data_IF_910457046542
#
_entry.id   IF_910457046542
#
_cell.length_a   1.000
_cell.length_b   1.000
_cell.length_c   1.000
_cell.angle_alpha   90.00
_cell.angle_beta   90.00
_cell.angle_gamma   90.00
#
_symmetry.space_group_name_H-M   'P 1'
#
loop_
_entity.id
_entity.type
_entity.pdbx_description
1 polymer ?
#
# COMPACT_ATOMS: atom_id res chain seq x y z
N UNK A 1 8.88 45.04 21.04
CA UNK A 1 7.82 45.10 19.98
C UNK A 1 9.07 45.48 18.53
N UNK A 2 8.48 45.00 17.67
CA UNK A 2 7.37 43.65 16.79
C UNK A 2 7.82 42.57 16.12
N UNK A 3 7.35 41.51 15.95
CA UNK A 3 7.01 40.61 15.17
C UNK A 3 8.22 40.23 14.15
N UNK A 4 8.30 38.61 14.39
CA UNK A 4 8.94 37.63 12.92
C UNK A 4 7.58 38.19 11.88
N UNK A 5 8.05 37.39 10.51
CA UNK A 5 7.42 37.06 9.73
C UNK A 5 7.67 36.19 9.16
N UNK A 6 7.34 34.80 10.09
CA UNK A 6 7.27 33.67 9.13
C UNK A 6 6.58 33.58 7.99
N UNK A 7 7.44 33.64 6.76
CA UNK A 7 6.57 33.36 5.30
C UNK A 7 6.18 31.50 5.44
N UNK A 8 4.75 31.72 5.58
CA UNK A 8 3.63 30.56 4.92
C UNK A 8 3.56 30.37 3.92
N UNK A 9 4.43 30.00 2.93
CA UNK A 9 4.38 29.68 1.22
C UNK A 9 3.30 28.29 1.74
N UNK A 10 1.71 28.60 2.16
CA UNK A 10 0.74 27.31 1.19
C UNK A 10 1.38 27.01 -0.13
N UNK A 11 1.72 25.50 -0.05
CA UNK A 11 1.65 24.84 -0.94
C UNK A 11 0.24 24.15 -1.60
N UNK A 12 -0.76 24.98 -1.85
CA UNK A 12 -1.64 24.35 -2.15
C UNK A 12 -1.90 24.12 -3.60
N UNK A 13 -1.56 22.77 -4.26
CA UNK A 13 -0.98 22.30 -5.60
C UNK A 13 -3.25 22.73 -5.99
N UNK A 14 -3.22 22.86 -7.05
CA UNK A 14 -4.77 22.76 -7.14
C UNK A 14 -4.90 20.81 -7.99
N UNK A 15 -5.76 19.94 -7.05
CA UNK A 15 -5.92 19.04 -7.53
C UNK A 15 -6.68 18.83 -8.48
N UNK A 16 -6.51 18.14 -9.99
CA UNK A 16 -7.55 18.12 -11.05
C UNK A 16 -8.30 17.19 -10.63
N UNK A 17 -9.17 16.80 -9.31
CA UNK A 17 -10.02 16.14 -8.81
C UNK A 17 -11.05 16.72 -8.38
N UNK A 18 -11.18 18.09 -8.84
CA UNK A 18 -12.82 18.65 -8.90
C UNK A 18 -13.52 18.74 -9.90
N UNK A 19 -14.48 17.50 -9.08
CA UNK A 19 -15.70 17.10 -9.39
C UNK A 19 -16.85 15.80 -9.32
N UNK A 20 -15.68 15.29 -9.21
CA UNK A 20 -15.77 13.53 -8.38
C UNK A 20 -15.89 13.38 -7.48
N UNK A 21 -17.01 12.54 -6.81
CA UNK A 21 -16.84 12.80 -4.87
C UNK A 21 -16.76 10.76 -5.16
N UNK A 22 -15.35 10.20 -5.62
CA UNK A 22 -14.82 9.06 -5.34
C UNK A 22 -15.29 8.71 -3.66
N UNK A 23 -15.64 7.66 -3.86
CA UNK A 23 -16.31 6.95 -2.50
C UNK A 23 -15.71 5.77 -2.53
N UNK A 24 -14.88 4.80 -3.24
CA UNK A 24 -14.32 3.62 -2.85
C UNK A 24 -13.21 3.96 -4.44
N UNK A 25 -11.96 3.28 -4.58
CA UNK A 25 -10.69 2.82 -4.82
C UNK A 25 -11.17 2.45 -6.38
N UNK A 26 -12.12 1.85 -5.86
CA UNK A 26 -12.94 1.20 -7.52
C UNK A 26 -13.29 1.69 -8.74
N UNK A 27 -13.55 2.78 -8.16
CA UNK A 27 -14.24 3.92 -9.36
C UNK A 27 -12.97 4.93 -9.61
N UNK A 28 -11.98 4.26 -9.92
CA UNK A 28 -10.25 4.63 -10.82
C UNK A 28 -10.07 3.75 -11.49
N UNK A 29 -9.79 4.08 -12.41
CA UNK A 29 -8.62 3.27 -13.75
C UNK A 29 -7.28 3.11 -12.60
N UNK A 30 -6.42 2.04 -13.01
CA UNK A 30 -5.22 1.49 -12.09
C UNK A 30 -4.18 2.87 -12.00
N UNK A 31 -4.08 3.39 -13.49
CA UNK A 31 -3.37 4.37 -13.58
C UNK A 31 -3.74 5.98 -12.48
N UNK A 32 -5.05 6.06 -12.88
CA UNK A 32 -5.98 7.14 -12.05
C UNK A 32 -4.82 6.90 -10.59
N UNK A 33 -5.72 5.79 -10.52
CA UNK A 33 -5.52 5.36 -9.17
C UNK A 33 -3.21 5.34 -7.97
N UNK A 34 -2.88 5.09 -9.15
CA UNK A 34 -1.10 4.66 -9.07
C UNK A 34 -1.27 6.18 -8.81
N UNK A 35 -1.69 7.25 -10.18
CA UNK A 35 -1.13 8.32 -10.24
C UNK A 35 -1.48 9.32 -8.89
N UNK A 36 -2.63 8.92 -8.37
CA UNK A 36 -3.75 9.59 -7.31
C UNK A 36 -2.51 9.65 -6.08
N UNK A 37 -1.95 8.41 -6.15
CA UNK A 37 -1.18 7.64 -4.11
C UNK A 37 -0.09 8.60 -4.55
N UNK A 38 0.64 7.84 -5.66
CA UNK A 38 2.20 8.19 -6.09
C UNK A 38 2.18 9.99 -5.86
N UNK A 39 1.37 11.07 -6.21
CA UNK A 39 1.02 12.27 -5.89
C UNK A 39 0.43 12.67 -4.44
N UNK A 40 0.46 11.79 -3.68
CA UNK A 40 -0.32 11.86 -2.34
C UNK A 40 -1.35 12.68 -2.60
N UNK A 41 -2.08 12.69 -3.77
CA UNK A 41 -3.46 13.17 -3.91
C UNK A 41 -4.39 12.97 -3.97
N UNK A 42 -4.49 11.34 -3.83
CA UNK A 42 -5.75 10.59 -3.25
C UNK A 42 -6.53 10.68 -2.03
N UNK A 43 -7.55 10.56 -2.14
CA UNK A 43 -7.97 10.82 -0.40
C UNK A 43 -7.70 9.79 0.70
N UNK A 44 -7.41 9.73 1.70
CA UNK A 44 -6.95 8.93 2.60
C UNK A 44 -8.14 7.69 2.90
N UNK A 45 -9.15 8.11 3.02
CA UNK A 45 -10.62 7.10 3.13
C UNK A 45 -10.69 5.73 1.78
N UNK A 46 -9.84 6.46 0.70
CA UNK A 46 -9.82 5.31 -0.08
C UNK A 46 -8.59 4.72 -0.51
N UNK A 47 -7.35 4.86 0.49
CA UNK A 47 -6.44 3.75 0.53
C UNK A 47 -6.76 3.33 1.72
N UNK A 48 -7.34 1.98 1.79
CA UNK A 48 -7.82 1.02 2.88
C UNK A 48 -7.44 0.18 2.20
N UNK A 49 -7.03 -1.62 3.07
CA UNK A 49 -6.28 -2.70 2.64
C UNK A 49 -6.66 -3.06 1.09
N UNK A 50 -7.82 -3.66 0.83
CA UNK A 50 -8.21 -3.60 -0.64
C UNK A 50 -7.19 -2.83 -1.60
N UNK A 51 -7.23 -1.04 -1.30
CA UNK A 51 -6.43 -0.34 -2.15
C UNK A 51 -4.61 -0.50 -1.52
N UNK A 52 -4.22 -1.29 -0.82
CA UNK A 52 -2.62 -1.61 -0.78
C UNK A 52 -2.35 -2.95 -1.35
N UNK A 53 -3.49 -3.95 -1.14
CA UNK A 53 -3.68 -4.91 -2.52
C UNK A 53 -3.66 -4.01 -3.67
N UNK A 54 -4.54 -3.53 -4.15
CA UNK A 54 -4.50 -2.93 -5.25
C UNK A 54 -3.06 -2.65 -5.70
N UNK A 55 -2.63 -1.44 -4.99
CA UNK A 55 -1.08 -1.33 -5.23
C UNK A 55 -0.01 -2.26 -5.64
N UNK A 56 0.07 -3.12 -4.84
CA UNK A 56 0.76 -4.04 -4.45
C UNK A 56 0.65 -4.95 -6.14
N UNK A 57 -0.29 -5.40 -6.60
CA UNK A 57 -0.67 -6.18 -7.55
C UNK A 57 -0.28 -4.75 -8.78
N UNK A 58 -0.69 -3.78 -9.30
CA UNK A 58 -0.35 -3.09 -10.15
C UNK A 58 1.01 -2.74 -10.47
N UNK A 59 1.59 -2.54 -8.88
CA UNK A 59 3.24 -2.51 -9.44
C UNK A 59 4.30 -3.71 -9.77
N UNK A 60 3.38 -5.03 -9.61
CA UNK A 60 4.05 -6.50 -9.53
C UNK A 60 3.99 -6.69 -10.84
N UNK A 61 2.77 -6.20 -11.72
CA UNK A 61 2.44 -6.02 -13.56
C UNK A 61 3.55 -5.24 -14.15
N UNK A 62 3.43 -4.38 -13.40
CA UNK A 62 4.20 -3.20 -14.29
C UNK A 62 5.84 -3.45 -14.04
N UNK A 63 6.76 -3.79 -12.73
CA UNK A 63 7.82 -3.69 -12.68
C UNK A 63 8.49 -5.20 -12.01
N UNK A 64 7.89 -5.66 -11.88
CA UNK A 64 8.51 -6.99 -10.73
C UNK A 64 8.26 -7.17 -9.41
N UNK A 65 9.02 -8.18 -8.76
CA UNK A 65 8.63 -8.15 -7.33
C UNK A 65 9.39 -7.34 -6.68
N UNK A 66 11.03 -6.91 -6.84
CA UNK A 66 12.06 -5.99 -6.03
C UNK A 66 11.35 -5.02 -6.40
N UNK A 67 11.23 -3.87 -7.37
CA UNK A 67 10.67 -2.86 -7.64
C UNK A 67 9.17 -2.52 -7.26
N UNK A 68 8.09 -3.59 -6.97
CA UNK A 68 7.05 -3.30 -6.55
C UNK A 68 7.12 -3.22 -5.04
N UNK A 69 7.90 -3.67 -4.44
CA UNK A 69 7.89 -3.57 -2.94
C UNK A 69 8.53 -2.58 -2.24
N UNK A 70 10.20 -1.94 -3.47
CA UNK A 70 10.66 -0.54 -3.25
C UNK A 70 9.50 0.67 -3.27
N UNK A 71 8.83 0.34 -4.47
CA UNK A 71 7.59 1.52 -4.58
C UNK A 71 6.53 1.34 -3.64
N UNK A 72 5.91 0.32 -3.04
CA UNK A 72 5.05 0.04 -2.02
C UNK A 72 5.71 0.73 -0.80
N UNK A 73 6.71 0.49 -0.36
CA UNK A 73 7.53 0.94 0.72
C UNK A 73 7.43 2.46 0.98
N UNK A 74 7.85 2.97 -0.04
CA UNK A 74 8.54 4.24 -0.15
C UNK A 74 7.19 5.18 -0.49
N UNK A 75 6.00 4.54 -1.38
CA UNK A 75 4.83 4.92 -1.42
C UNK A 75 4.35 5.61 -0.19
N UNK A 76 3.49 4.23 0.58
CA UNK A 76 2.62 4.28 2.06
C UNK A 76 3.62 5.09 2.80
N UNK A 77 5.34 5.03 2.90
CA UNK A 77 5.94 5.68 3.86
C UNK A 77 5.51 7.50 4.03
N UNK A 78 5.61 7.10 2.36
CA UNK A 78 5.25 9.20 1.84
C UNK A 78 3.59 9.47 2.51
N UNK A 79 2.82 8.47 1.90
CA UNK A 79 1.43 8.66 2.56
C UNK A 79 1.07 8.91 3.66
N UNK A 80 1.73 7.84 4.55
CA UNK A 80 1.58 7.97 5.91
C UNK A 80 2.49 9.08 6.71
N UNK A 81 3.56 9.54 6.22
CA UNK A 81 3.78 10.75 6.87
C UNK A 81 3.39 12.10 5.83
N UNK A 82 1.97 12.66 5.37
CA UNK A 82 1.51 13.37 5.06
C UNK A 82 -0.30 13.18 5.65
N UNK A 83 -0.26 12.20 6.00
CA UNK A 83 -2.10 11.66 6.48
C UNK A 83 -2.32 10.90 7.69
N UNK A 84 -1.37 10.40 8.38
CA UNK A 84 -1.30 8.96 9.09
C UNK A 84 -0.62 9.66 10.47
N UNK A 85 0.80 10.57 9.86
CA UNK A 85 1.33 10.71 11.48
C UNK A 85 2.42 10.39 11.39
N UNK A 86 3.10 9.13 10.09
CA UNK A 86 3.78 8.48 9.82
C UNK A 86 4.32 6.97 10.91
N UNK A 87 3.15 6.96 11.86
CA UNK A 87 3.17 6.05 12.88
C UNK A 87 2.39 4.85 11.96
N UNK A 88 1.63 4.95 11.16
CA UNK A 88 0.91 3.57 10.65
C UNK A 88 2.08 2.57 9.31
N UNK A 89 2.88 3.20 9.01
CA UNK A 89 3.55 2.04 8.11
C UNK A 89 4.76 1.01 8.73
N UNK A 90 4.44 0.03 8.24
CA UNK A 90 5.11 -1.10 8.85
C UNK A 90 6.05 -1.46 7.91
N UNK A 91 7.56 -1.71 7.63
CA UNK A 91 8.53 -2.32 6.49
C UNK A 91 8.10 -3.87 6.02
N UNK A 92 7.69 -4.91 7.31
CA UNK A 92 7.71 -6.45 6.98
C UNK A 92 6.60 -6.75 6.90
N UNK A 93 5.56 -5.80 7.00
CA UNK A 93 3.97 -6.19 6.99
C UNK A 93 3.34 -5.23 5.19
N UNK A 94 4.17 -4.42 4.87
CA UNK A 94 3.78 -4.41 3.50
C UNK A 94 4.62 -5.06 2.70
N UNK A 95 6.14 -5.44 2.83
CA UNK A 95 6.75 -6.22 1.85
C UNK A 95 6.23 -7.54 2.19
N UNK A 96 5.76 -8.18 3.14
CA UNK A 96 4.79 -9.76 3.25
C UNK A 96 3.46 -9.57 2.30
N UNK A 97 2.88 -8.07 2.35
CA UNK A 97 1.71 -7.93 1.03
C UNK A 97 2.38 -7.66 0.21
N UNK A 98 3.13 -7.46 -0.01
CA UNK A 98 3.39 -7.69 -2.11
C UNK A 98 3.78 -9.08 -2.20
N UNK A 99 4.78 -9.96 -1.12
CA UNK A 99 5.50 -11.47 -1.37
C UNK A 99 3.97 -12.26 -1.51
N UNK A 100 2.90 -11.45 -0.71
CA UNK A 100 1.90 -12.50 -0.57
C UNK A 100 1.21 -12.31 -2.41
N UNK A 101 0.80 -10.94 -2.54
CA UNK A 101 0.57 -11.09 -3.34
C UNK A 101 0.77 -11.59 -5.19
N UNK A 102 1.67 -11.56 -4.50
CA UNK A 102 3.28 -11.98 -6.18
C UNK A 102 2.85 -13.80 -6.23
N UNK A 103 2.73 -14.29 -4.72
CA UNK A 103 2.77 -15.31 -4.84
C UNK A 103 1.25 -15.67 -5.77
N UNK A 104 -0.03 -15.10 -5.01
CA UNK A 104 -1.65 -15.48 -6.10
C UNK A 104 -1.40 -15.18 -7.07
N UNK A 105 -0.53 -14.05 -7.50
CA UNK A 105 -0.46 -13.25 -9.03
C UNK A 105 0.06 -14.38 -9.82
N UNK A 106 1.32 -15.05 -9.48
CA UNK A 106 1.88 -16.16 -10.36
C UNK A 106 0.67 -17.85 -10.35
N UNK A 107 -0.25 -17.43 -9.74
CA UNK A 107 -1.42 -18.83 -9.88
C UNK A 107 -2.64 -18.28 -10.00
N UNK A 108 -2.74 -17.09 -10.51
CA UNK A 108 -3.68 -16.71 -11.54
C UNK A 108 -3.83 -16.30 -12.61
N UNK A 109 -4.99 -16.26 -12.92
CA UNK A 109 -5.51 -16.47 -14.56
C UNK A 109 -6.20 -14.73 -14.97
N UNK A 110 -6.44 -14.23 -13.89
CA UNK A 110 -7.03 -13.49 -13.59
C UNK A 110 -6.17 -12.01 -14.69
N UNK A 111 -6.99 -11.14 -15.31
CA UNK A 111 -6.09 -10.31 -16.14
C UNK A 111 -6.51 -8.18 -15.29
N UNK A 112 -7.42 -8.54 -14.68
CA UNK A 112 -7.72 -7.77 -13.67
C UNK A 112 -7.65 -7.58 -12.16
N UNK A 113 -7.81 -6.65 -11.37
CA UNK A 113 -7.86 -6.56 -10.25
C UNK A 113 -8.67 -7.30 -9.18
N UNK A 114 -10.24 -6.86 -9.98
CA UNK A 114 -11.47 -7.01 -9.20
C UNK A 114 -11.48 -8.81 -9.74
N UNK A 115 -11.32 -9.48 -10.58
CA UNK A 115 -11.49 -11.07 -10.76
C UNK A 115 -9.86 -11.65 -10.15
N UNK A 116 -9.16 -10.69 -9.77
CA UNK A 116 -7.79 -11.53 -8.59
C UNK A 116 -8.41 -11.44 -7.59
N UNK A 117 -9.08 -10.51 -6.94
CA UNK A 117 -9.46 -10.40 -5.62
C UNK A 117 -11.06 -11.28 -5.76
N UNK A 118 -11.53 -11.78 -6.14
CA UNK A 118 -12.94 -12.66 -6.37
C UNK A 118 -11.94 -14.85 -6.25
N UNK A 119 -11.01 -14.75 -6.86
CA UNK A 119 -10.04 -15.72 -7.34
C UNK A 119 -9.54 -16.03 -5.72
N UNK A 120 -8.81 -14.65 -5.32
CA UNK A 120 -8.09 -14.91 -3.79
C UNK A 120 -8.97 -13.93 -3.09
N UNK A 121 -9.63 -14.36 -2.65
CA UNK A 121 -10.52 -13.44 -1.52
C UNK A 121 -9.48 -13.47 0.03
N UNK A 122 -9.20 -14.19 0.56
CA UNK A 122 -7.81 -14.52 1.48
C UNK A 122 -7.29 -13.45 1.69
N UNK A 123 -6.60 -12.38 0.53
CA UNK A 123 -5.84 -11.63 0.72
C UNK A 123 -6.69 -10.70 1.54
N UNK A 124 -7.97 -10.13 1.19
CA UNK A 124 -8.68 -9.17 2.04
C UNK A 124 -9.25 -9.76 3.10
N UNK A 125 -10.00 -10.56 2.84
CA UNK A 125 -10.44 -11.24 3.86
C UNK A 125 -10.21 -11.75 5.24
N UNK A 126 -8.83 -12.40 5.39
CA UNK A 126 -8.16 -13.31 5.99
C UNK A 126 -6.89 -13.33 5.86
N UNK A 127 -6.46 -11.45 5.74
CA UNK A 127 -5.03 -11.26 5.60
C UNK A 127 -4.08 -11.32 6.99
N UNK A 128 -4.67 -11.35 8.18
CA UNK A 128 -3.90 -11.78 9.31
C UNK A 128 -3.47 -12.97 9.38
N UNK A 129 -4.46 -13.94 8.93
CA UNK A 129 -4.07 -15.20 9.24
C UNK A 129 -3.41 -16.19 7.96
N UNK A 130 -3.59 -14.81 7.11
CA UNK A 130 -2.23 -15.69 5.80
C UNK A 130 -1.27 -15.15 6.45
N UNK A 131 -0.99 -14.06 6.90
CA UNK A 131 0.60 -13.72 7.56
C UNK A 131 0.86 -15.01 8.59
N UNK A 132 -0.08 -15.16 9.51
CA UNK A 132 0.76 -15.98 10.95
C UNK A 132 0.56 -17.40 10.12
N UNK A 133 1.09 -17.85 8.59
CA UNK A 133 1.18 -19.00 8.19
C UNK A 133 2.95 -18.65 8.00
N UNK A 134 3.34 -17.58 7.89
CA UNK A 134 4.61 -16.91 7.03
C UNK A 134 5.59 -16.52 8.42
N UNK A 135 5.26 -15.65 9.91
CA UNK A 135 5.41 -15.24 10.38
C UNK A 135 5.10 -15.56 11.87
N UNK A 136 5.90 -15.88 13.20
CA UNK A 136 5.04 -15.88 14.25
C UNK A 136 5.16 -14.38 14.94
N UNK A 137 4.10 -14.24 15.53
CA UNK A 137 3.93 -12.87 16.32
C UNK A 137 4.95 -12.67 16.87
N UNK A 138 5.95 -12.79 17.37
CA UNK A 138 7.49 -12.61 18.17
C UNK A 138 7.76 -11.66 16.90
N UNK A 139 8.15 -11.80 15.25
CA UNK A 139 8.29 -11.17 14.66
C UNK A 139 7.80 -10.30 13.99
N UNK A 140 6.37 -10.48 13.89
CA UNK A 140 5.65 -9.29 13.36
C UNK A 140 5.12 -8.07 14.44
N UNK A 141 5.81 -8.21 15.91
CA UNK A 141 5.44 -7.36 16.99
C UNK A 141 6.87 -6.47 17.17
N UNK A 142 8.00 -7.20 16.61
CA UNK A 142 9.27 -6.55 17.16
C UNK A 142 9.24 -5.32 16.65
N UNK A 143 10.12 -4.50 17.06
CA UNK A 143 10.46 -3.12 16.69
C UNK A 143 10.78 -3.07 15.47
N UNK A 144 12.01 -3.71 15.66
CA UNK A 144 12.34 -3.54 13.97
C UNK A 144 11.50 -3.88 12.67
N UNK A 145 10.63 -4.62 12.82
CA UNK A 145 10.03 -5.19 11.72
C UNK A 145 8.86 -3.83 11.40
N UNK A 146 8.98 -2.65 11.95
CA UNK A 146 8.08 -1.18 11.58
C UNK A 146 8.98 -0.28 10.81
N UNK A 147 10.56 -0.95 10.99
CA UNK A 147 11.75 0.50 10.16
C UNK A 147 11.81 -0.49 9.40
N UNK A 148 12.76 -1.74 9.60
CA UNK A 148 13.40 -2.77 8.41
C UNK A 148 12.21 -3.93 8.17
N UNK A 149 12.43 -4.30 6.95
CA UNK A 149 11.85 -5.98 6.03
C UNK A 149 12.86 -7.21 7.08
N UNK A 150 12.11 -7.69 8.20
CA UNK A 150 12.48 -9.28 8.56
C UNK A 150 11.63 -10.03 7.64
N UNK A 151 12.04 -11.20 7.35
CA UNK A 151 12.14 -12.30 6.10
C UNK A 151 11.08 -13.20 6.76
N UNK A 152 10.21 -13.79 6.85
CA UNK A 152 9.57 -14.81 7.15
C UNK A 152 10.27 -16.20 8.41
N UNK A 153 10.04 -16.48 9.50
CA UNK A 153 10.20 -17.41 10.36
C UNK A 153 9.75 -18.66 10.16
N UNK A 154 8.52 -18.61 9.64
CA UNK A 154 7.86 -20.18 9.49
C UNK A 154 7.59 -20.66 7.93
N UNK A 155 7.16 -19.78 7.56
CA UNK A 155 7.31 -20.53 5.62
C UNK A 155 7.29 -19.58 4.73
N UNK A 156 8.06 -19.71 3.69
CA UNK A 156 8.51 -18.43 2.48
C UNK A 156 7.20 -18.34 1.91
N UNK A 157 7.67 -17.41 0.94
CA UNK A 157 6.29 -16.82 0.09
C UNK A 157 6.88 -17.34 -1.10
N UNK A 158 6.39 -18.81 -1.57
CA UNK A 158 6.87 -19.34 -2.93
C UNK A 158 6.32 -19.53 -3.69
#
# INVERSE_FOLDING_TARGET
>A
MTQSKNNHMSCTRPNSWHGKNYTHHSQLSDEEFVEAFEKASLHPKLFNHEAHIRLAWVYLQKYGEEKAVEKTCAGIAHFDAIYGNGDKFHATITVAAVKAVHHFNKKSKSTNFFDFMEAFPRLKTAFKELLEQHYTPEVLTHEKAKTDYIPPDLLPFD
#
